data_IF_779637712774
#
_entry.id   IF_779637712774
#
_cell.length_a   1.000
_cell.length_b   1.000
_cell.length_c   1.000
_cell.angle_alpha   90.00
_cell.angle_beta   90.00
_cell.angle_gamma   90.00
#
_symmetry.space_group_name_H-M   'P 1'
#
loop_
_entity.id
_entity.type
_entity.pdbx_description
1 polymer ?
#
# COMPACT_ATOMS: atom_id res chain seq x y z
N UNK A 1 12.33 11.70 -9.50
CA UNK A 1 10.89 11.91 -10.14
C UNK A 1 10.21 10.80 -10.32
N UNK A 2 10.83 9.38 -10.72
CA UNK A 2 10.08 8.30 -10.89
C UNK A 2 9.43 7.66 -10.02
N UNK A 3 9.66 7.54 -8.78
CA UNK A 3 8.79 7.09 -7.57
C UNK A 3 7.80 7.51 -7.69
N UNK A 4 7.97 8.89 -7.38
CA UNK A 4 6.15 9.85 -7.29
C UNK A 4 5.20 9.54 -8.38
N UNK A 5 5.98 9.52 -9.37
CA UNK A 5 5.09 9.38 -10.73
C UNK A 5 4.47 7.87 -10.52
N UNK A 6 5.14 6.71 -10.66
CA UNK A 6 5.01 5.78 -10.74
C UNK A 6 3.88 5.13 -9.53
N UNK A 7 4.03 6.10 -8.18
CA UNK A 7 3.02 6.09 -6.91
C UNK A 7 1.23 6.33 -7.83
N UNK A 8 1.62 7.79 -8.90
CA UNK A 8 0.73 8.51 -9.01
C UNK A 8 -0.11 8.10 -9.91
N UNK A 9 0.79 7.34 -10.85
CA UNK A 9 -0.22 6.69 -12.22
C UNK A 9 -0.96 5.20 -11.75
N UNK A 10 0.25 4.55 -10.54
CA UNK A 10 -0.68 3.17 -9.92
C UNK A 10 -1.97 3.49 -9.16
N UNK A 11 -1.79 4.95 -8.79
CA UNK A 11 -3.18 5.01 -8.18
C UNK A 11 -4.57 5.33 -9.14
N UNK A 12 -4.21 6.29 -10.65
CA UNK A 12 -5.50 6.32 -11.53
C UNK A 12 -6.09 5.27 -12.00
N UNK A 13 -4.93 4.35 -12.81
CA UNK A 13 -5.15 3.46 -13.18
C UNK A 13 -5.67 1.97 -12.86
N UNK A 14 -5.92 1.99 -11.57
CA UNK A 14 -6.56 0.73 -10.97
C UNK A 14 -5.62 -0.69 -11.25
N UNK A 15 -4.73 -0.66 -11.85
CA UNK A 15 -3.69 -1.55 -12.05
C UNK A 15 -3.38 -1.71 -10.50
N UNK A 16 -3.25 -1.95 -9.70
CA UNK A 16 -2.59 -2.61 -8.50
C UNK A 16 -0.98 -3.08 -8.51
N UNK A 17 -0.32 -2.44 -8.74
CA UNK A 17 1.59 -2.78 -8.66
C UNK A 17 2.16 -2.82 -7.03
N UNK A 18 1.54 -1.69 -6.27
CA UNK A 18 1.47 -1.37 -5.12
C UNK A 18 0.88 -1.70 -3.77
N UNK A 19 1.42 -2.61 -2.91
CA UNK A 19 0.77 -2.85 -2.05
C UNK A 19 1.03 -1.94 -0.33
N UNK A 20 0.59 -0.94 -0.36
CA UNK A 20 0.52 0.39 0.65
C UNK A 20 0.42 -0.07 1.91
N UNK A 21 1.39 -0.48 3.10
CA UNK A 21 1.13 -0.59 3.78
C UNK A 21 1.49 0.84 4.89
N UNK A 22 0.90 1.12 5.78
CA UNK A 22 1.14 2.44 6.90
C UNK A 22 1.08 2.33 8.06
N UNK A 23 2.71 1.95 8.77
CA UNK A 23 3.11 1.40 9.87
C UNK A 23 2.34 2.42 10.77
N UNK A 24 2.31 4.11 10.77
CA UNK A 24 2.80 5.01 11.77
C UNK A 24 1.36 6.17 11.09
N UNK A 25 0.82 6.92 11.68
CA UNK A 25 -0.25 7.80 11.32
C UNK A 25 0.68 9.50 10.90
N UNK A 26 1.36 9.18 10.73
CA UNK A 26 2.94 10.53 10.09
C UNK A 26 2.38 10.74 8.99
N UNK A 27 1.33 12.40 9.05
CA UNK A 27 1.18 12.91 7.50
C UNK A 27 2.42 13.06 6.55
N UNK A 28 2.33 12.48 4.95
CA UNK A 28 3.25 12.77 4.28
C UNK A 28 2.71 13.48 3.68
N UNK A 29 3.31 14.76 3.12
CA UNK A 29 2.90 16.33 2.64
C UNK A 29 3.17 15.59 1.13
N UNK A 30 1.70 15.91 0.33
CA UNK A 30 1.92 15.60 -1.14
C UNK A 30 1.73 14.16 -1.32
N UNK A 31 1.53 13.83 -0.16
CA UNK A 31 0.76 12.04 -0.78
C UNK A 31 -0.99 12.21 -0.26
N UNK A 32 -2.42 12.08 -1.46
CA UNK A 32 -3.25 12.78 -1.21
C UNK A 32 -3.87 11.23 -0.45
N UNK A 33 -4.86 11.76 0.77
CA UNK A 33 -5.49 10.96 1.57
C UNK A 33 -6.54 9.85 0.64
N UNK A 34 -6.95 10.35 -0.27
CA UNK A 34 -7.33 9.19 -1.06
C UNK A 34 -6.18 7.70 -1.61
N UNK A 35 -5.23 7.38 -1.02
CA UNK A 35 -4.63 6.55 -1.29
C UNK A 35 -5.27 6.00 -0.53
N UNK A 36 -5.56 4.52 -1.04
CA UNK A 36 -5.94 3.25 -0.33
C UNK A 36 -4.64 2.51 0.29
N UNK A 37 -4.43 2.58 1.82
CA UNK A 37 -3.43 1.89 2.26
C UNK A 37 -4.25 1.17 3.55
N UNK A 38 -3.09 -0.04 3.42
CA UNK A 38 -3.91 -0.73 4.28
C UNK A 38 -2.95 -0.40 5.86
N UNK A 39 -3.95 -0.17 6.75
CA UNK A 39 -3.42 0.42 8.05
C UNK A 39 -2.71 -0.28 9.44
N UNK A 40 -1.63 -0.51 9.83
CA UNK A 40 -1.29 -1.45 11.04
C UNK A 40 -1.94 -1.46 12.21
N UNK A 41 -2.93 -0.03 12.78
CA UNK A 41 -3.42 0.73 13.45
C UNK A 41 -4.71 0.03 13.57
N UNK A 42 -5.33 -0.51 12.15
CA UNK A 42 -6.67 -0.75 12.15
C UNK A 42 -6.66 -2.77 11.61
N UNK A 43 -5.42 -3.47 11.83
CA UNK A 43 -4.49 -5.01 10.99
C UNK A 43 -3.80 -5.45 11.91
N UNK A 44 -3.83 -6.78 12.10
CA UNK A 44 -2.54 -7.30 12.65
C UNK A 44 -1.30 -7.69 11.54
N UNK A 45 -0.49 -7.97 12.47
CA UNK A 45 0.79 -8.28 11.25
C UNK A 45 0.84 -9.37 10.76
N UNK A 46 -0.09 -10.45 11.56
CA UNK A 46 -0.35 -11.78 11.00
C UNK A 46 -1.04 -11.61 9.19
N UNK A 47 -1.82 -10.59 9.37
CA UNK A 47 -3.01 -10.51 8.31
C UNK A 47 -2.29 -9.36 7.21
N UNK A 48 -1.67 -8.79 7.52
CA UNK A 48 -0.03 -8.11 6.23
C UNK A 48 0.61 -9.32 6.24
N UNK A 49 1.15 -10.13 6.46
CA UNK A 49 2.12 -11.21 6.26
C UNK A 49 1.02 -12.22 4.91
N UNK A 50 -0.17 -12.75 5.43
CA UNK A 50 -1.38 -12.87 4.20
C UNK A 50 -1.33 -12.65 2.80
N UNK A 51 -1.57 -10.88 3.18
CA UNK A 51 -1.42 -9.54 2.12
C UNK A 51 -0.40 -9.80 1.48
N UNK A 52 1.01 -9.98 2.04
CA UNK A 52 2.36 -9.87 1.23
C UNK A 52 2.23 -11.38 0.61
N UNK A 53 2.06 -11.96 1.25
CA UNK A 53 2.04 -13.67 0.91
C UNK A 53 1.50 -13.63 -0.65
N UNK A 54 0.07 -13.41 -0.49
CA UNK A 54 -0.66 -13.20 -1.75
C UNK A 54 0.12 -12.47 -2.80
N UNK A 55 0.20 -11.39 -2.77
CA UNK A 55 1.01 -10.39 -3.48
C UNK A 55 2.19 -11.09 -4.19
N UNK A 56 2.97 -12.03 -3.18
CA UNK A 56 3.74 -12.83 -4.20
C UNK A 56 3.98 -13.96 -4.84
N UNK A 57 2.38 -14.23 -4.70
CA UNK A 57 1.76 -15.45 -5.41
C UNK A 57 1.99 -16.70 -4.43
N UNK A 58 2.83 -16.55 -3.07
CA UNK A 58 2.51 -17.75 -2.05
C UNK A 58 1.35 -17.61 -1.85
N UNK A 59 0.53 -18.46 -2.27
CA UNK A 59 -0.91 -19.10 -1.82
C UNK A 59 -0.09 -20.47 -0.80
N UNK A 60 -0.14 -20.31 0.70
CA UNK A 60 0.11 -21.68 1.51
C UNK A 60 -1.44 -21.59 2.06
#
# INVERSE_FOLDING_TARGET
>A
MERQSAQARALREGKEYILPIRIDDTKIPGLPETVGYISLSNTTIEKIVDLILKKLGKMI
#
